data_IF_572297107556
#
_entry.id   IF_572297107556
#
_cell.length_a   1.000
_cell.length_b   1.000
_cell.length_c   1.000
_cell.angle_alpha   90.00
_cell.angle_beta   90.00
_cell.angle_gamma   90.00
#
_symmetry.space_group_name_H-M   'P 1'
#
loop_
_entity.id
_entity.type
_entity.pdbx_description
1 polymer ?
#
# COMPACT_ATOMS: atom_id res chain seq x y z
N UNK A 1 -4.44 -15.66 4.48
CA UNK A 1 -3.41 -13.70 4.59
C UNK A 1 -4.26 -12.68 3.92
N UNK A 2 -4.18 -11.63 4.92
CA UNK A 2 -4.86 -10.43 4.67
C UNK A 2 -3.46 -9.35 4.43
N UNK A 3 -4.05 -8.03 3.57
CA UNK A 3 -3.19 -7.16 3.40
C UNK A 3 -4.22 -6.24 3.13
N UNK A 4 -3.44 -5.15 3.17
CA UNK A 4 -3.91 -3.52 3.47
C UNK A 4 -2.88 -2.85 3.23
N UNK A 5 -3.18 -1.59 2.39
CA UNK A 5 -2.37 -0.61 2.78
C UNK A 5 -2.98 1.01 1.54
N UNK A 6 -2.63 1.71 2.36
CA UNK A 6 -3.02 2.89 1.60
C UNK A 6 -1.46 3.45 1.04
N UNK A 7 -1.69 4.26 -0.01
CA UNK A 7 -0.50 4.33 -1.25
C UNK A 7 -0.89 5.68 -1.51
N UNK A 8 0.51 6.54 -1.58
CA UNK A 8 0.53 7.85 -2.34
C UNK A 8 1.37 7.47 -3.56
N UNK A 9 0.41 7.75 -4.84
CA UNK A 9 0.69 7.64 -6.21
C UNK A 9 1.03 9.74 -6.68
N UNK A 10 2.12 8.95 -7.42
CA UNK A 10 3.17 10.00 -7.52
C UNK A 10 1.79 11.16 -9.09
N UNK A 11 1.97 12.27 -8.87
CA UNK A 11 0.83 13.05 -9.44
C UNK A 11 -0.51 12.83 -9.47
N UNK A 12 -0.37 11.82 -8.24
CA UNK A 12 -2.20 12.08 -8.00
C UNK A 12 -2.52 12.51 -6.52
N UNK A 13 -3.64 12.96 -6.38
CA UNK A 13 -4.04 14.32 -5.22
C UNK A 13 -5.30 13.60 -4.40
N UNK A 14 -5.19 11.84 -4.89
CA UNK A 14 -5.92 11.30 -3.87
C UNK A 14 -5.35 9.91 -3.66
N UNK A 15 -5.49 9.74 -1.89
CA UNK A 15 -5.08 8.25 -1.20
C UNK A 15 -5.62 6.98 -2.37
N UNK A 16 -4.88 6.03 -2.83
CA UNK A 16 -5.28 4.78 -3.33
C UNK A 16 -5.16 3.92 -1.97
N UNK A 17 -6.44 3.38 -1.72
CA UNK A 17 -6.76 2.21 -0.64
C UNK A 17 -6.59 1.00 -1.35
N UNK A 18 -5.94 0.20 -0.87
CA UNK A 18 -6.19 -1.37 -1.30
C UNK A 18 -6.15 -2.33 -0.48
N UNK A 19 -6.74 -3.36 -0.72
CA UNK A 19 -7.05 -4.15 0.30
C UNK A 19 -7.54 -5.92 -0.58
N UNK A 20 -6.97 -6.90 0.69
CA UNK A 20 -6.80 -8.24 -0.36
C UNK A 20 -7.06 -9.59 0.41
N UNK A 21 -7.97 -10.44 0.61
CA UNK A 21 -7.93 -11.70 1.15
C UNK A 21 -7.70 -12.71 0.26
N UNK A 22 -6.33 -13.61 1.20
CA UNK A 22 -6.02 -14.37 0.06
C UNK A 22 -5.71 -13.87 -1.43
N UNK A 23 -6.13 -14.41 -2.72
CA UNK A 23 -6.07 -14.46 -3.76
C UNK A 23 -7.23 -13.38 -4.33
N UNK A 24 -7.86 -12.24 -3.73
CA UNK A 24 -8.70 -11.60 -4.00
C UNK A 24 -8.18 -10.32 -3.34
N UNK A 25 -7.49 -8.94 -4.40
CA UNK A 25 -7.35 -8.01 -4.00
C UNK A 25 -8.11 -6.70 -4.93
N UNK A 26 -8.42 -6.08 -4.29
CA UNK A 26 -9.41 -5.03 -4.84
C UNK A 26 -8.67 -3.76 -4.49
N UNK A 27 -8.25 -2.38 -5.33
CA UNK A 27 -7.94 -1.20 -5.11
C UNK A 27 -8.76 -0.30 -5.32
N UNK A 28 -9.17 0.79 -4.48
CA UNK A 28 -10.01 1.44 -5.25
C UNK A 28 -9.65 3.56 -4.26
N UNK A 29 -10.24 4.23 -5.10
CA UNK A 29 -9.67 5.59 -5.22
C UNK A 29 -10.05 6.22 -3.32
N UNK A 30 -9.87 6.27 -2.62
CA UNK A 30 -10.27 7.17 -1.42
C UNK A 30 -10.61 8.88 -1.30
N UNK A 31 -10.25 9.21 -0.23
CA UNK A 31 -10.39 10.93 -0.57
C UNK A 31 -8.91 11.46 -0.58
N UNK A 32 -8.99 12.84 -1.17
CA UNK A 32 -7.67 13.99 -1.20
C UNK A 32 -7.15 13.77 -0.07
N UNK A 33 -5.46 13.96 -0.43
CA UNK A 33 -4.65 14.45 0.87
C UNK A 33 -4.84 15.39 1.51
N UNK A 34 -5.36 16.16 1.21
CA UNK A 34 -5.79 17.44 1.53
C UNK A 34 -4.51 18.14 2.17
N UNK A 35 -4.85 18.72 3.22
CA UNK A 35 -3.57 19.36 4.07
C UNK A 35 -2.37 18.29 4.70
N UNK A 36 -2.40 16.82 4.74
CA UNK A 36 -1.84 15.78 5.47
C UNK A 36 -0.74 15.63 4.64
N UNK A 37 0.98 15.65 4.72
CA UNK A 37 1.93 14.93 3.84
C UNK A 37 1.64 13.62 3.24
N UNK A 38 1.70 13.53 2.00
CA UNK A 38 1.89 12.09 1.14
C UNK A 38 2.15 11.34 2.04
N UNK A 39 2.01 10.09 2.17
CA UNK A 39 2.67 8.77 2.38
C UNK A 39 2.43 7.50 1.99
N UNK A 40 2.68 6.72 2.40
CA UNK A 40 2.65 5.28 1.99
C UNK A 40 2.00 4.51 3.19
N UNK A 41 1.22 3.63 4.11
CA UNK A 41 1.22 2.77 4.25
C UNK A 41 0.84 1.32 4.39
N UNK A 42 2.04 0.23 4.03
CA UNK A 42 1.44 -1.36 4.23
C UNK A 42 1.45 -1.97 5.31
N UNK A 43 0.38 -2.42 5.46
CA UNK A 43 -0.03 -4.05 6.34
C UNK A 43 -0.03 -5.41 6.03
N UNK A 44 0.94 -6.15 6.12
CA UNK A 44 0.93 -7.56 5.57
C UNK A 44 1.03 -8.49 6.85
N UNK A 45 -0.48 -9.52 6.62
CA UNK A 45 -0.45 -10.35 8.03
C UNK A 45 -0.79 -11.45 7.25
N UNK A 46 0.23 -12.97 7.91
CA UNK A 46 0.53 -13.96 6.59
C UNK A 46 1.64 -14.63 7.87
N UNK A 47 1.01 -16.00 7.53
CA UNK A 47 1.90 -17.00 8.24
C UNK A 47 3.54 -17.27 7.30
N UNK A 48 4.39 -17.12 8.06
CA UNK A 48 6.07 -17.49 7.41
C UNK A 48 6.04 -16.35 5.85
N UNK A 49 5.48 -14.76 6.42
CA UNK A 49 5.88 -13.85 4.94
C UNK A 49 7.68 -14.04 5.03
N UNK A 50 7.89 -13.69 3.57
CA UNK A 50 9.70 -13.13 3.73
C UNK A 50 9.34 -11.64 3.55
N UNK A 51 9.82 -11.44 4.85
CA UNK A 51 9.47 -9.85 5.03
C UNK A 51 10.83 -8.93 4.57
N UNK A 52 11.98 -9.98 4.04
CA UNK A 52 13.20 -8.56 3.83
C UNK A 52 12.57 -8.71 2.35
N UNK A 53 12.36 -9.61 1.66
CA UNK A 53 12.01 -9.42 -0.08
C UNK A 53 10.92 -8.43 -0.70
N UNK A 54 9.99 -8.28 0.84
CA UNK A 54 8.73 -7.52 0.59
C UNK A 54 9.06 -6.13 0.88
N UNK A 55 9.96 -5.98 2.00
CA UNK A 55 10.98 -4.58 2.07
C UNK A 55 11.76 -4.11 1.05
N UNK A 56 12.42 -5.07 0.51
CA UNK A 56 13.84 -4.57 -0.66
C UNK A 56 12.88 -4.35 -1.80
N UNK A 57 12.03 -5.11 -2.03
CA UNK A 57 10.95 -4.56 -3.36
C UNK A 57 10.35 -3.69 -3.69
N UNK A 58 10.04 -2.85 -2.06
CA UNK A 58 9.22 -1.42 -1.92
C UNK A 58 9.93 -0.22 -1.55
N UNK A 59 11.86 -0.54 -1.75
CA UNK A 59 12.69 -0.04 -1.28
C UNK A 59 13.22 0.61 -2.52
N UNK A 60 12.99 -0.21 -3.39
CA UNK A 60 13.59 -0.22 -4.95
C UNK A 60 12.61 0.98 -5.52
N UNK A 61 11.31 1.11 -4.99
CA UNK A 61 10.12 2.36 -5.75
C UNK A 61 10.02 3.88 -5.56
N UNK A 62 11.90 3.69 -4.73
CA UNK A 62 12.29 5.13 -4.44
C UNK A 62 12.52 5.71 -5.74
N UNK A 63 11.87 6.71 -6.38
CA UNK A 63 12.58 7.63 -7.35
C UNK A 63 13.06 8.50 -6.64
#
# INVERSE_FOLDING_TARGET
MRYKGMLWIDGEPNRLLFQGVQRLYSADWDRPWGDETPHSTLVFIGIQLPEEEIRAAFAGLRR
#
